data_IF_010003847223
#
_entry.id   IF_010003847223
#
_cell.length_a   1.000
_cell.length_b   1.000
_cell.length_c   1.000
_cell.angle_alpha   90.00
_cell.angle_beta   90.00
_cell.angle_gamma   90.00
#
_symmetry.space_group_name_H-M   'P 1'
#
loop_
_entity.id
_entity.type
_entity.pdbx_description
1 polymer ?
#
# COMPACT_ATOMS: atom_id res chain seq x y z
N UNK A 1 -8.27 -4.82 -6.69
CA UNK A 1 -6.62 -5.50 -7.20
C UNK A 1 -6.81 -7.05 -7.38
N UNK A 2 -7.31 -7.67 -6.53
CA UNK A 2 -7.44 -8.76 -6.28
C UNK A 2 -7.94 -9.94 -7.87
N UNK A 3 -8.99 -9.24 -8.48
CA UNK A 3 -9.52 -9.82 -9.25
C UNK A 3 -8.71 -9.48 -10.65
N UNK A 4 -7.69 -8.54 -10.63
CA UNK A 4 -6.78 -7.95 -11.76
C UNK A 4 -5.89 -9.11 -11.97
N UNK A 5 -5.73 -9.74 -10.87
CA UNK A 5 -4.00 -11.15 -10.63
C UNK A 5 -4.88 -12.30 -11.14
N UNK A 6 -6.23 -12.22 -10.57
CA UNK A 6 -7.18 -14.12 -11.53
C UNK A 6 -7.25 -14.16 -12.62
N UNK A 7 -7.31 -12.62 -13.36
CA UNK A 7 -7.47 -12.33 -14.80
C UNK A 7 -6.30 -12.35 -15.43
N UNK A 8 -5.12 -11.78 -14.85
CA UNK A 8 -3.50 -12.26 -15.42
C UNK A 8 -3.23 -13.64 -15.07
N UNK A 9 -3.75 -14.13 -14.08
CA UNK A 9 -3.41 -16.01 -14.02
C UNK A 9 -3.68 -16.78 -14.95
N UNK A 10 -5.59 -16.36 -15.42
CA UNK A 10 -6.28 -17.09 -16.52
C UNK A 10 -5.53 -16.53 -18.12
N UNK A 11 -5.27 -15.36 -18.22
CA UNK A 11 -4.59 -14.87 -19.57
C UNK A 11 -2.87 -15.76 -19.76
N UNK A 12 -2.79 -16.10 -18.41
CA UNK A 12 -1.13 -16.58 -18.56
C UNK A 12 -1.39 -18.24 -18.80
N UNK A 13 -2.40 -18.83 -18.68
CA UNK A 13 -3.10 -19.93 -18.80
C UNK A 13 -2.94 -20.03 -20.13
N UNK A 14 -4.19 -19.37 -20.91
CA UNK A 14 -4.92 -19.15 -21.89
C UNK A 14 -3.60 -18.96 -23.20
N UNK A 15 -2.64 -18.05 -22.91
CA UNK A 15 -1.51 -17.54 -23.59
C UNK A 15 -0.25 -18.03 -22.87
N UNK A 16 0.75 -19.05 -23.00
CA UNK A 16 1.95 -19.23 -22.16
C UNK A 16 3.27 -18.27 -22.44
N UNK A 17 3.23 -17.55 -24.05
CA UNK A 17 4.11 -16.81 -23.80
C UNK A 17 3.62 -15.77 -22.96
N UNK A 18 2.50 -15.13 -22.65
CA UNK A 18 2.76 -13.86 -21.77
C UNK A 18 3.20 -14.40 -20.37
N UNK A 19 3.14 -15.50 -19.76
CA UNK A 19 3.27 -15.91 -18.44
C UNK A 19 4.64 -15.19 -17.89
N UNK A 20 5.38 -14.98 -18.77
CA UNK A 20 6.49 -14.55 -18.47
C UNK A 20 6.75 -13.03 -17.81
N UNK A 21 5.73 -12.16 -18.41
CA UNK A 21 5.38 -10.68 -18.42
C UNK A 21 4.07 -10.79 -16.98
N UNK A 22 3.78 -11.85 -16.97
CA UNK A 22 2.43 -11.86 -16.36
C UNK A 22 2.62 -12.12 -14.97
N UNK A 23 3.42 -13.04 -14.53
CA UNK A 23 3.20 -14.14 -13.02
C UNK A 23 3.91 -13.15 -12.18
N UNK A 24 3.38 -13.70 -10.72
CA UNK A 24 4.12 -12.64 -9.62
C UNK A 24 5.34 -12.64 -9.83
N UNK A 25 6.53 -13.53 -10.04
CA UNK A 25 7.44 -13.44 -10.59
C UNK A 25 8.02 -12.91 -11.52
N UNK A 26 7.37 -12.48 -12.40
CA UNK A 26 7.49 -11.53 -13.80
C UNK A 26 8.43 -10.39 -13.27
N UNK A 27 9.59 -10.11 -13.82
CA UNK A 27 10.16 -9.29 -14.12
C UNK A 27 10.12 -7.16 -13.97
N UNK A 28 8.64 -7.40 -14.15
CA UNK A 28 7.95 -6.13 -13.71
C UNK A 28 7.31 -5.97 -12.25
N UNK A 29 7.50 -6.81 -11.50
CA UNK A 29 7.58 -6.89 -10.21
C UNK A 29 8.72 -6.62 -9.47
N UNK A 30 8.68 -5.21 -8.86
CA UNK A 30 10.00 -4.87 -8.63
C UNK A 30 9.90 -5.17 -6.98
N UNK A 31 8.78 -5.08 -6.37
CA UNK A 31 8.57 -5.50 -5.04
C UNK A 31 8.18 -7.08 -4.34
N UNK A 32 8.17 -8.13 -4.96
CA UNK A 32 7.34 -9.45 -4.71
C UNK A 32 6.81 -9.82 -3.25
N UNK A 33 7.12 -9.37 -2.57
CA UNK A 33 6.75 -9.44 -0.90
C UNK A 33 6.08 -8.82 -0.63
N UNK A 34 6.13 -7.38 -0.85
CA UNK A 34 5.05 -6.01 -0.27
C UNK A 34 4.43 -6.16 -1.33
N UNK A 35 4.48 -5.95 -2.70
CA UNK A 35 3.14 -6.22 -3.75
C UNK A 35 2.12 -6.91 -3.16
N UNK A 36 2.52 -8.38 -2.94
CA UNK A 36 1.62 -9.31 -2.32
C UNK A 36 1.10 -8.73 -0.91
N UNK A 37 2.13 -8.42 0.02
CA UNK A 37 1.43 -7.53 1.21
C UNK A 37 0.57 -6.41 0.76
N UNK A 38 0.17 -6.24 -0.04
CA UNK A 38 -0.81 -5.08 -0.19
C UNK A 38 -2.09 -5.38 -0.65
N UNK A 39 -2.03 -6.40 -1.67
CA UNK A 39 -3.25 -7.76 -2.19
C UNK A 39 -3.51 -8.55 -0.85
N UNK A 40 -2.76 -8.84 0.33
CA UNK A 40 -3.19 -9.39 1.22
C UNK A 40 -4.14 -8.77 2.29
N UNK A 41 -3.60 -7.28 2.27
CA UNK A 41 -4.24 -6.28 2.90
C UNK A 41 -5.63 -5.68 2.99
N UNK A 42 -6.10 -5.82 1.40
CA UNK A 42 -7.19 -5.75 0.41
C UNK A 42 -8.16 -6.35 0.90
N UNK A 43 -7.91 -7.90 0.38
CA UNK A 43 -8.58 -8.73 0.65
C UNK A 43 -9.20 -9.37 2.43
N UNK A 44 -8.32 -8.83 2.99
CA UNK A 44 -8.32 -9.04 4.48
C UNK A 44 -7.53 -10.34 4.95
N UNK A 45 -7.19 -10.55 4.35
CA UNK A 45 -6.30 -12.19 4.13
C UNK A 45 -4.66 -12.03 5.37
N UNK A 46 -4.57 -13.07 6.28
CA UNK A 46 -3.35 -12.63 7.09
C UNK A 46 -2.05 -12.47 6.59
N UNK A 47 -1.06 -11.96 6.97
CA UNK A 47 0.09 -11.51 6.87
C UNK A 47 0.98 -12.87 6.89
N UNK A 48 2.34 -13.00 6.28
CA UNK A 48 3.07 -13.99 6.97
C UNK A 48 4.08 -12.59 7.63
N UNK A 49 5.46 -13.46 8.31
CA UNK A 49 5.95 -12.04 9.33
C UNK A 49 6.69 -11.69 7.97
N UNK A 50 7.21 -12.26 6.77
CA UNK A 50 8.08 -11.25 5.69
C UNK A 50 7.20 -10.11 5.40
N UNK A 51 5.84 -10.09 4.85
CA UNK A 51 5.05 -9.24 4.23
C UNK A 51 4.87 -8.53 5.65
N UNK A 52 4.21 -8.86 6.46
CA UNK A 52 3.94 -7.49 7.90
C UNK A 52 5.23 -7.19 7.80
N UNK A 53 6.27 -7.19 8.05
CA UNK A 53 8.03 -6.62 7.86
C UNK A 53 7.84 -5.55 6.53
N UNK A 54 7.97 -5.74 5.67
CA UNK A 54 7.43 -5.18 4.42
C UNK A 54 6.84 -4.11 4.14
N UNK A 55 5.83 -4.26 4.80
CA UNK A 55 4.23 -3.09 5.68
C UNK A 55 4.25 -2.35 6.92
N UNK A 56 5.19 -2.53 7.12
CA UNK A 56 5.35 -1.93 9.01
C UNK A 56 5.21 -0.25 8.46
N UNK A 57 5.37 0.20 7.48
CA UNK A 57 5.43 1.67 7.59
C UNK A 57 3.90 2.08 7.73
N UNK A 58 2.87 1.22 6.97
CA UNK A 58 1.35 1.65 7.31
C UNK A 58 0.73 0.91 8.24
N UNK A 59 1.28 0.25 9.38
CA UNK A 59 0.92 -0.02 10.83
C UNK A 59 0.08 1.26 11.38
N UNK A 60 -0.95 1.39 11.96
CA UNK A 60 -1.60 2.09 12.86
C UNK A 60 -0.97 1.54 14.08
N UNK A 61 -0.41 2.62 15.01
CA UNK A 61 -0.92 1.59 16.43
C UNK A 61 -2.22 2.53 16.38
N UNK A 62 -2.83 1.67 17.71
CA UNK A 62 -4.39 1.54 18.17
C UNK A 62 -4.15 2.85 19.00
N UNK A 63 -5.55 3.94 18.62
CA UNK A 63 -5.51 4.56 19.43
C UNK A 63 -5.34 4.47 21.16
N UNK A 64 -4.42 5.42 21.39
CA UNK A 64 -3.83 4.94 23.13
C UNK A 64 -5.25 4.93 23.57
N UNK A 65 -5.69 3.85 24.16
CA UNK A 65 -6.79 3.93 25.41
C UNK A 65 -6.70 5.29 26.26
N UNK A 66 -6.96 6.13 26.96
CA UNK A 66 -6.52 7.31 27.79
C UNK A 66 -6.53 6.57 29.01
N UNK A 67 -6.43 5.45 29.41
CA UNK A 67 -6.51 4.62 30.60
C UNK A 67 -6.49 5.23 31.80
N UNK A 68 -7.30 5.57 32.43
CA UNK A 68 -7.47 6.55 33.82
C UNK A 68 -6.57 5.70 34.17
N UNK A 69 -5.50 6.32 34.87
CA UNK A 69 -4.64 5.73 35.88
C UNK A 69 -5.87 4.75 36.96
N UNK A 70 -5.61 3.41 36.58
CA UNK A 70 -5.72 2.90 37.75
C UNK A 70 -4.63 2.67 39.09
N UNK A 71 -5.70 3.35 40.21
CA UNK A 71 -4.88 3.11 41.42
C UNK A 71 -4.20 1.65 41.55
N UNK A 72 -3.11 2.34 42.27
CA UNK A 72 -2.04 0.36 42.07
C UNK A 72 -2.82 0.13 43.68
N UNK A 73 -3.13 -0.87 43.19
CA UNK A 73 -3.72 -2.21 44.63
C UNK A 73 -2.57 -2.89 44.84
N UNK A 74 -1.97 -2.60 45.69
CA UNK A 74 -1.24 -3.74 46.40
C UNK A 74 -1.16 -5.23 46.08
N UNK A 75 -1.10 -5.15 44.78
CA UNK A 75 -0.59 -6.92 44.44
C UNK A 75 0.88 -7.42 44.58
N UNK A 76 1.10 -7.99 45.47
CA UNK A 76 2.25 -9.06 45.81
C UNK A 76 3.21 -9.29 44.94
N UNK A 77 4.35 -9.03 45.35
CA UNK A 77 6.05 -9.36 43.77
C UNK A 77 6.28 -10.46 43.43
N UNK A 78 5.44 -11.84 44.22
CA UNK A 78 5.53 -12.90 43.61
C UNK A 78 4.97 -12.89 42.30
N UNK A 79 3.57 -12.32 42.28
CA UNK A 79 2.54 -12.18 41.00
C UNK A 79 3.16 -11.48 39.83
N UNK A 80 4.29 -10.34 40.10
CA UNK A 80 4.74 -9.33 39.35
C UNK A 80 6.22 -10.48 38.32
N UNK A 81 6.35 -10.80 39.25
CA UNK A 81 7.95 -12.54 38.79
C UNK A 81 7.10 -13.05 37.94
N UNK A 82 6.09 -13.81 38.11
CA UNK A 82 5.15 -14.53 37.49
C UNK A 82 4.63 -14.33 35.69
N UNK A 83 4.20 -12.97 36.01
CA UNK A 83 3.64 -12.33 34.84
C UNK A 83 4.82 -11.70 34.07
N UNK A 84 5.79 -11.45 34.66
CA UNK A 84 7.13 -10.88 34.08
C UNK A 84 7.85 -12.53 32.94
N UNK A 85 7.77 -13.40 33.74
CA UNK A 85 8.55 -14.64 33.26
C UNK A 85 7.06 -15.43 32.61
N UNK A 86 6.38 -15.29 32.59
CA UNK A 86 4.77 -15.59 31.37
C UNK A 86 4.50 -14.66 30.96
N UNK A 87 5.15 -13.45 30.43
CA UNK A 87 5.08 -13.04 29.02
C UNK A 87 5.31 -14.04 28.06
N UNK A 88 4.52 -15.05 28.17
CA UNK A 88 4.35 -16.06 26.96
C UNK A 88 4.19 -15.05 25.71
N UNK A 89 4.75 -15.49 24.28
CA UNK A 89 4.57 -15.17 23.40
C UNK A 89 3.35 -15.11 22.68
N UNK A 90 1.97 -14.87 23.78
CA UNK A 90 0.82 -14.39 23.45
C UNK A 90 0.86 -13.06 22.45
N UNK A 91 1.91 -12.14 21.87
CA UNK A 91 1.49 -11.71 20.41
C UNK A 91 0.33 -12.92 19.71
N UNK A 92 -0.34 -13.39 20.20
CA UNK A 92 -1.32 -13.72 19.57
C UNK A 92 -2.33 -12.53 18.68
N UNK A 93 -1.60 -12.74 17.39
CA UNK A 93 -1.69 -11.56 16.39
C UNK A 93 -3.00 -11.08 16.15
N UNK A 94 -3.01 -9.61 17.16
CA UNK A 94 -3.83 -8.61 17.46
C UNK A 94 -3.94 -8.13 15.58
N UNK A 95 -5.16 -8.63 14.87
CA UNK A 95 -5.18 -8.00 13.46
C UNK A 95 -4.70 -6.13 13.74
N UNK A 96 -3.74 -6.21 13.10
CA UNK A 96 -2.30 -5.10 12.76
C UNK A 96 -3.89 -3.78 12.25
N UNK A 97 -3.43 -2.97 12.29
CA UNK A 97 -4.63 -2.09 11.81
C UNK A 97 -3.76 -1.34 10.84
N UNK A 98 -4.16 -1.63 9.16
CA UNK A 98 -3.24 -0.85 8.18
C UNK A 98 -3.85 0.52 8.03
N UNK A 99 -3.15 1.36 7.71
CA UNK A 99 -3.50 2.60 6.79
C UNK A 99 -4.67 2.95 5.75
N UNK A 100 -5.23 3.26 5.25
CA UNK A 100 -6.74 3.15 4.47
C UNK A 100 -5.72 3.22 3.05
N UNK A 101 -4.46 4.15 3.59
CA UNK A 101 -3.28 4.04 2.10
C UNK A 101 -3.26 2.95 1.36
N UNK A 102 -3.01 1.61 2.19
CA UNK A 102 -2.10 0.16 2.36
C UNK A 102 -3.34 -0.13 1.21
N UNK A 103 -4.54 -0.14 1.78
CA UNK A 103 -5.76 -0.57 0.96
C UNK A 103 -6.07 -0.21 -0.40
N UNK A 104 -5.64 1.25 -0.76
CA UNK A 104 -5.81 1.89 -2.06
C UNK A 104 -4.88 2.26 -2.62
N UNK A 105 -3.51 1.51 -2.54
CA UNK A 105 -2.38 1.66 -3.09
C UNK A 105 -2.50 0.32 -4.17
N UNK A 106 -2.24 1.00 -5.50
CA UNK A 106 -2.06 -0.05 -6.71
C UNK A 106 -0.13 -0.80 -6.00
N UNK A 107 -0.90 -2.45 -6.56
CA UNK A 107 0.38 -2.84 -6.18
C UNK A 107 1.94 -2.84 -6.92
N UNK A 108 1.39 -2.50 -7.94
CA UNK A 108 2.75 -2.38 -9.05
C UNK A 108 2.49 -1.17 -8.92
N UNK A 109 4.23 -0.50 -9.60
CA UNK A 109 5.05 0.49 -9.60
C UNK A 109 4.41 1.14 -11.03
N UNK A 110 3.42 0.22 -12.43
CA UNK A 110 3.02 0.98 -13.46
C UNK A 110 2.47 2.65 -13.19
N UNK A 111 1.68 2.70 -12.60
CA UNK A 111 1.05 3.87 -12.28
C UNK A 111 2.40 5.41 -12.22
N UNK A 112 3.73 4.45 -11.93
CA UNK A 112 4.71 6.00 -11.47
C UNK A 112 5.03 5.57 -12.95
N UNK A 113 5.66 4.57 -13.26
CA UNK A 113 5.97 4.75 -14.67
C UNK A 113 5.75 5.19 -15.68
N UNK A 114 4.40 5.54 -15.92
CA UNK A 114 3.53 5.57 -17.07
C UNK A 114 3.34 7.45 -16.67
N UNK A 115 3.70 7.88 -15.24
CA UNK A 115 3.71 8.96 -15.20
C UNK A 115 4.99 9.35 -15.64
N UNK A 116 6.35 8.66 -15.09
CA UNK A 116 7.88 9.40 -15.81
C UNK A 116 7.54 8.75 -17.21
N UNK A 117 6.78 8.16 -18.07
CA UNK A 117 7.17 7.87 -19.33
C UNK A 117 6.27 9.07 -20.19
N UNK A 118 4.69 9.70 -19.36
CA UNK A 118 4.60 10.93 -19.87
C UNK A 118 5.47 12.39 -19.40
N UNK A 119 6.31 11.94 -18.23
CA UNK A 119 7.17 13.62 -18.32
C UNK A 119 8.01 13.76 -19.38
N UNK A 120 8.79 12.39 -19.63
CA UNK A 120 9.64 12.35 -20.69
C UNK A 120 9.17 12.76 -22.25
N UNK A 121 7.82 12.93 -22.37
CA UNK A 121 7.76 13.38 -23.82
C UNK A 121 7.03 14.99 -23.25
N UNK A 122 7.14 15.11 -22.09
CA UNK A 122 6.95 16.84 -21.63
C UNK A 122 8.23 17.29 -21.45
N UNK A 123 9.51 16.88 -21.44
CA UNK A 123 10.92 17.20 -21.29
C UNK A 123 11.50 17.04 -22.34
N UNK A 124 11.21 18.03 -23.75
CA UNK A 124 11.52 17.99 -24.40
C UNK A 124 12.80 18.89 -24.82
N UNK A 125 13.92 18.51 -25.43
CA UNK A 125 15.06 20.05 -25.68
C UNK A 125 14.28 21.54 -25.82
N UNK A 126 13.57 21.85 -26.76
CA UNK A 126 13.00 22.52 -26.95
C UNK A 126 11.85 23.05 -25.70
N UNK A 127 11.98 22.54 -24.83
CA UNK A 127 11.56 23.13 -23.85
C UNK A 127 12.25 22.95 -22.13
N UNK A 128 13.73 22.90 -22.78
CA UNK A 128 14.72 22.94 -22.07
C UNK A 128 15.05 24.31 -21.01
N UNK A 129 14.12 25.58 -21.35
CA UNK A 129 14.00 26.79 -20.65
C UNK A 129 12.99 26.52 -19.54
N UNK A 130 12.29 25.95 -19.19
CA UNK A 130 11.29 25.46 -18.02
C UNK A 130 12.14 25.50 -17.04
N UNK A 131 11.58 25.90 -16.19
CA UNK A 131 12.55 25.82 -14.56
C UNK A 131 11.52 24.26 -14.10
N UNK A 132 12.57 23.54 -13.43
CA UNK A 132 11.89 22.56 -12.57
C UNK A 132 10.47 22.51 -12.04
N UNK A 133 10.15 23.64 -11.43
CA UNK A 133 9.22 23.75 -10.73
C UNK A 133 7.73 24.24 -11.04
N UNK A 134 7.95 24.77 -12.18
CA UNK A 134 6.84 24.99 -13.79
C UNK A 134 6.43 23.27 -14.06
N UNK A 135 7.51 22.36 -14.18
CA UNK A 135 7.18 20.99 -14.85
C UNK A 135 6.71 20.35 -13.68
N UNK A 136 6.98 20.36 -12.78
CA UNK A 136 6.45 19.07 -11.46
C UNK A 136 4.87 20.02 -11.66
N UNK A 137 4.72 21.30 -11.45
CA UNK A 137 3.34 21.50 -11.24
C UNK A 137 2.50 21.22 -12.50
N UNK A 138 3.15 21.36 -13.25
CA UNK A 138 2.52 20.81 -14.89
C UNK A 138 1.90 19.36 -14.80
N UNK A 139 3.43 18.50 -14.50
CA UNK A 139 3.14 17.43 -14.06
C UNK A 139 1.96 16.25 -13.61
N UNK A 140 1.63 17.58 -12.33
CA UNK A 140 0.68 17.37 -11.34
C UNK A 140 -0.42 17.52 -11.77
N UNK A 141 -0.71 18.60 -12.16
CA UNK A 141 -1.72 18.93 -12.77
C UNK A 141 -2.42 17.82 -13.87
N UNK A 142 -1.63 17.37 -14.60
CA UNK A 142 -1.68 16.63 -15.91
C UNK A 142 -1.94 15.38 -15.35
N UNK A 143 -1.57 14.74 -14.52
CA UNK A 143 -1.84 13.78 -14.08
C UNK A 143 -3.34 13.13 -13.40
N UNK A 144 -3.44 14.53 -12.32
CA UNK A 144 -4.57 14.78 -11.58
C UNK A 144 -5.72 15.32 -12.52
N UNK A 145 -5.90 15.58 -13.41
CA UNK A 145 -6.85 16.30 -14.16
C UNK A 145 -8.41 15.66 -13.50
N UNK A 146 -8.51 14.65 -13.48
CA UNK A 146 -10.04 14.11 -12.97
C UNK A 146 -10.29 14.76 -11.63
N UNK A 147 -9.36 15.21 -10.54
CA UNK A 147 -9.91 15.79 -9.32
C UNK A 147 -10.00 17.72 -9.05
N UNK A 148 -9.74 18.54 -10.94
CA UNK A 148 -9.49 19.69 -10.56
C UNK A 148 -10.42 20.01 -12.12
N UNK A 149 -10.62 18.96 -12.88
CA UNK A 149 -11.61 19.57 -14.27
C UNK A 149 -13.08 19.54 -13.58
N UNK A 150 -13.58 20.19 -13.47
CA UNK A 150 -15.47 20.81 -13.19
C UNK A 150 -15.89 20.38 -14.26
N UNK A 151 -16.03 18.88 -14.18
CA UNK A 151 -17.45 17.93 -14.97
C UNK A 151 -18.00 18.41 -13.78
N UNK A 152 -19.04 19.26 -14.61
CA UNK A 152 -20.78 19.86 -13.41
C UNK A 152 -21.31 18.46 -13.85
N UNK A 153 -21.89 17.54 -13.61
CA UNK A 153 -22.75 16.81 -13.59
C UNK A 153 -24.39 17.91 -13.87
N UNK A 154 -24.27 18.23 -15.38
CA UNK A 154 -25.83 19.15 -15.72
C UNK A 154 -26.53 18.10 -16.04
N UNK A 155 -27.19 17.10 -14.70
CA UNK A 155 -28.42 16.61 -14.67
C UNK A 155 -29.54 17.34 -14.26
N UNK A 156 -29.80 17.69 -15.25
CA UNK A 156 -31.28 18.11 -15.71
C UNK A 156 -31.95 17.79 -14.65
N UNK A 157 -33.40 18.92 -14.10
CA UNK A 157 -34.50 18.51 -13.69
C UNK A 157 -35.64 18.40 -15.11
#
# INVERSE_FOLDING_TARGET
MADVRVLFDQVADDYPDMASHLRPSAKIVNSPVFEAALVKIENKVKLTAAEARSVQRFVVDPPASSGKRKERSSSDYANEILRGGKKARASGAASATYNDLAKVMPPTSNTVERLFSQCKFILTPQRSCMLPANFEMLAFLRVNRDLWTATSPLTTE
#
